data_IF_490370791285
#
_entry.id   IF_490370791285
#
_cell.length_a   1.000
_cell.length_b   1.000
_cell.length_c   1.000
_cell.angle_alpha   90.00
_cell.angle_beta   90.00
_cell.angle_gamma   90.00
#
_symmetry.space_group_name_H-M   'P 1'
#
loop_
_entity.id
_entity.type
_entity.pdbx_description
1 polymer ?
#
# COMPACT_ATOMS: atom_id res chain seq x y z
N UNK A 1 21.72 -3.63 -13.31
CA UNK A 1 21.71 -1.70 -12.44
C UNK A 1 20.22 -2.07 -11.96
N UNK A 2 19.56 -1.52 -12.77
CA UNK A 2 17.39 -1.47 -12.20
C UNK A 2 17.38 -2.60 -11.33
N UNK A 3 17.81 -3.89 -11.72
CA UNK A 3 17.25 -4.64 -11.12
C UNK A 3 17.80 -4.95 -9.57
N UNK A 4 19.43 -4.49 -9.56
CA UNK A 4 19.95 -4.71 -8.53
C UNK A 4 19.69 -3.24 -7.58
N UNK A 5 18.44 -2.41 -7.52
CA UNK A 5 18.98 -1.11 -6.99
C UNK A 5 17.28 -2.25 -5.80
N UNK A 6 16.69 -2.81 -5.84
CA UNK A 6 15.47 -3.32 -5.47
C UNK A 6 15.99 -4.51 -4.14
N UNK A 7 16.40 -3.63 -3.10
CA UNK A 7 16.99 -4.38 -2.33
C UNK A 7 15.59 -4.19 -0.33
N UNK A 8 15.81 -5.25 0.20
CA UNK A 8 15.74 -5.26 1.58
C UNK A 8 15.92 -4.10 2.71
N UNK A 9 14.83 -3.74 3.58
CA UNK A 9 13.24 -4.61 3.50
C UNK A 9 12.49 -3.80 2.56
N UNK A 10 12.32 -3.10 1.51
CA UNK A 10 11.52 -2.15 1.06
C UNK A 10 11.07 -3.42 0.28
N UNK A 11 11.91 -4.15 -1.25
CA UNK A 11 11.68 -5.25 -1.75
C UNK A 11 12.21 -6.84 -1.67
N UNK A 12 11.65 -7.78 -2.42
CA UNK A 12 12.38 -9.00 -2.17
C UNK A 12 13.04 -9.02 -3.46
N UNK A 13 14.55 -9.81 -3.61
CA UNK A 13 14.96 -10.25 -4.77
C UNK A 13 14.13 -10.14 -5.92
N UNK A 14 14.08 -9.54 -7.40
CA UNK A 14 13.37 -9.75 -8.60
C UNK A 14 13.58 -10.82 -9.24
N UNK A 15 12.92 -11.62 -9.46
CA UNK A 15 12.81 -12.83 -10.31
C UNK A 15 12.55 -12.15 -11.83
N UNK A 16 13.40 -12.92 -12.36
CA UNK A 16 13.51 -12.29 -14.15
C UNK A 16 12.13 -13.47 -14.44
N UNK A 17 11.19 -12.63 -15.20
CA UNK A 17 10.04 -13.40 -16.03
C UNK A 17 9.80 -13.24 -17.33
N UNK A 18 9.09 -14.03 -18.00
CA UNK A 18 8.80 -14.00 -19.55
C UNK A 18 7.40 -12.44 -19.44
N UNK A 19 7.25 -11.71 -20.40
CA UNK A 19 6.38 -11.09 -20.30
C UNK A 19 5.01 -11.89 -20.74
N UNK A 20 5.03 -13.03 -20.43
CA UNK A 20 3.91 -13.81 -20.84
C UNK A 20 3.43 -14.30 -19.58
N UNK A 21 4.54 -14.46 -18.72
CA UNK A 21 4.20 -15.13 -17.46
C UNK A 21 3.64 -13.93 -16.12
N UNK A 22 4.10 -12.86 -17.11
CA UNK A 22 3.64 -11.36 -15.82
C UNK A 22 1.99 -11.48 -15.97
N UNK A 23 1.35 -11.70 -16.94
CA UNK A 23 -0.24 -11.55 -16.31
C UNK A 23 -0.44 -12.66 -15.33
N UNK A 24 -0.26 -14.10 -15.48
CA UNK A 24 -0.65 -15.40 -14.95
C UNK A 24 0.20 -15.17 -13.16
N UNK A 25 1.65 -14.37 -13.32
CA UNK A 25 2.28 -14.51 -11.63
C UNK A 25 1.54 -13.60 -11.09
N UNK A 26 1.11 -12.15 -11.81
CA UNK A 26 -0.18 -11.17 -10.94
C UNK A 26 -0.86 -11.66 -10.38
N UNK A 27 -1.68 -12.33 -11.20
CA UNK A 27 -3.07 -12.74 -10.81
C UNK A 27 -2.94 -13.92 -10.21
N UNK A 28 -1.63 -14.90 -9.92
CA UNK A 28 -1.90 -15.96 -9.05
C UNK A 28 -1.18 -15.55 -7.96
N UNK A 29 -1.38 -14.06 -7.62
CA UNK A 29 -0.95 -13.30 -6.48
C UNK A 29 0.85 -13.90 -5.80
N UNK A 30 1.62 -14.11 -6.94
CA UNK A 30 2.83 -14.37 -6.76
C UNK A 30 3.87 -13.00 -6.63
N UNK A 31 3.78 -12.11 -7.40
CA UNK A 31 4.21 -11.09 -7.54
C UNK A 31 3.16 -10.09 -7.01
N UNK A 32 3.42 -8.91 -6.17
CA UNK A 32 2.53 -7.45 -6.37
C UNK A 32 3.01 -6.89 -7.15
N UNK A 33 4.14 -6.78 -7.72
CA UNK A 33 5.12 -5.80 -8.80
C UNK A 33 5.38 -6.21 -9.77
N UNK A 34 5.23 -5.89 -11.46
CA UNK A 34 6.30 -6.51 -12.16
C UNK A 34 6.34 -5.40 -13.43
N UNK A 35 7.77 -5.23 -13.69
CA UNK A 35 8.30 -4.01 -14.23
C UNK A 35 8.87 -4.68 -15.80
N UNK A 36 8.21 -3.90 -16.85
CA UNK A 36 8.32 -4.07 -18.26
C UNK A 36 9.33 -3.53 -18.72
N UNK A 37 10.78 -4.03 -18.98
CA UNK A 37 11.41 -2.93 -19.56
C UNK A 37 11.83 -2.89 -20.92
N UNK A 38 11.91 -2.06 -22.03
CA UNK A 38 11.62 -2.19 -23.27
C UNK A 38 13.06 -2.85 -23.71
N UNK A 39 13.23 -3.84 -24.84
CA UNK A 39 14.26 -3.93 -25.30
C UNK A 39 14.75 -3.16 -26.14
N UNK A 40 16.16 -2.41 -25.74
CA UNK A 40 16.88 -1.34 -26.31
C UNK A 40 16.74 0.31 -25.44
N UNK A 41 16.49 -0.19 -24.09
CA UNK A 41 16.16 0.69 -23.14
C UNK A 41 17.05 1.64 -23.02
N UNK A 42 18.02 0.88 -22.55
CA UNK A 42 19.33 1.86 -22.74
C UNK A 42 20.34 2.52 -23.92
N UNK A 43 19.96 2.13 -25.00
CA UNK A 43 20.35 2.29 -25.80
C UNK A 43 19.62 4.12 -26.34
N UNK A 44 18.31 3.85 -25.78
CA UNK A 44 17.28 5.18 -26.48
C UNK A 44 17.62 6.02 -25.16
N UNK A 45 17.58 5.80 -23.99
CA UNK A 45 17.69 6.77 -22.94
C UNK A 45 19.65 7.30 -22.80
N UNK A 46 20.53 6.47 -23.68
CA UNK A 46 21.85 7.38 -23.95
C UNK A 46 21.51 8.35 -25.53
N UNK A 47 20.84 7.92 -26.60
CA UNK A 47 20.31 8.81 -27.43
C UNK A 47 19.28 9.77 -27.21
N UNK A 48 19.76 9.89 -25.76
CA UNK A 48 18.14 11.14 -25.79
C UNK A 48 16.93 11.18 -25.50
N UNK A 49 16.54 10.12 -26.50
CA UNK A 49 14.96 9.62 -26.17
C UNK A 49 14.27 9.38 -24.97
N UNK A 50 13.22 9.70 -24.61
CA UNK A 50 12.56 9.36 -23.51
C UNK A 50 11.19 7.65 -24.03
N UNK A 51 12.56 6.46 -23.27
CA UNK A 51 11.80 5.24 -23.34
C UNK A 51 10.74 4.94 -22.52
N UNK A 52 9.46 4.91 -22.34
CA UNK A 52 8.56 4.52 -21.25
C UNK A 52 9.22 3.13 -21.00
N UNK A 53 8.93 2.79 -19.42
CA UNK A 53 9.14 1.56 -18.67
C UNK A 53 7.80 1.57 -17.96
N UNK A 54 6.95 0.22 -18.49
CA UNK A 54 5.56 -0.12 -17.55
C UNK A 54 5.56 -1.15 -16.74
N UNK A 55 5.22 -0.09 -15.35
CA UNK A 55 4.53 -0.60 -14.10
C UNK A 55 3.39 -1.72 -13.76
N UNK A 56 3.30 -2.89 -13.93
CA UNK A 56 2.10 -3.49 -13.24
C UNK A 56 1.94 -4.09 -12.03
N UNK A 57 0.81 -3.48 -11.28
CA UNK A 57 0.73 -3.60 -10.14
C UNK A 57 -0.18 -4.42 -9.65
N UNK A 58 -0.33 -5.19 -8.59
CA UNK A 58 -1.56 -5.76 -7.94
C UNK A 58 -2.30 -4.76 -6.66
N UNK A 59 -3.21 -4.48 -7.38
CA UNK A 59 -3.76 -3.66 -6.18
C UNK A 59 -4.84 -4.39 -5.15
N UNK A 60 -5.18 -5.71 -5.28
CA UNK A 60 -5.14 -6.35 -4.13
C UNK A 60 -4.80 -5.81 -3.26
N UNK A 61 -3.74 -5.36 -2.75
CA UNK A 61 -2.90 -4.98 -1.27
C UNK A 61 -2.48 -3.71 -1.89
N UNK A 62 -3.45 -2.88 -1.51
CA UNK A 62 -3.56 -1.41 -1.53
C UNK A 62 -2.62 -0.54 -1.08
N UNK A 63 -2.25 -0.62 0.31
CA UNK A 63 -1.40 -0.20 0.82
C UNK A 63 0.09 -0.23 0.22
N UNK A 64 0.36 -1.39 0.10
CA UNK A 64 1.51 -1.58 -0.99
C UNK A 64 1.94 -1.08 -1.92
N UNK A 65 0.66 -1.67 -2.50
CA UNK A 65 0.65 -1.16 -4.62
C UNK A 65 0.81 0.59 -4.27
N UNK A 66 0.37 1.38 -3.43
CA UNK A 66 0.61 2.42 -3.69
C UNK A 66 2.16 2.97 -3.62
N UNK A 67 2.65 2.63 -1.96
CA UNK A 67 3.75 2.90 -1.23
C UNK A 67 4.83 2.03 -2.40
N UNK A 68 4.52 1.45 -3.07
CA UNK A 68 5.67 0.46 -3.52
C UNK A 68 5.53 1.06 -4.89
N UNK A 69 4.79 1.43 -5.49
CA UNK A 69 4.66 2.09 -6.56
C UNK A 69 5.45 3.68 -6.89
N UNK A 70 5.19 4.01 -5.59
CA UNK A 70 6.32 5.78 -5.35
C UNK A 70 7.83 5.23 -5.16
N UNK A 71 7.99 4.07 -4.31
CA UNK A 71 9.02 3.80 -4.57
C UNK A 71 10.30 3.26 -5.32
N UNK A 72 9.17 2.51 -6.31
CA UNK A 72 9.90 1.41 -7.54
C UNK A 72 10.08 3.21 -8.53
N UNK A 73 9.42 4.10 -8.65
CA UNK A 73 9.45 4.87 -9.76
C UNK A 73 10.78 5.96 -8.91
N UNK A 74 11.09 6.63 -7.64
CA UNK A 74 11.89 7.21 -7.50
C UNK A 74 13.74 5.98 -7.27
N UNK A 75 12.99 4.44 -7.38
CA UNK A 75 14.72 4.38 -7.47
C UNK A 75 15.28 3.80 -8.90
N UNK A 76 13.80 3.80 -9.67
CA UNK A 76 14.29 3.33 -11.55
C UNK A 76 14.74 5.46 -11.70
N UNK A 77 14.36 6.35 -11.21
CA UNK A 77 14.29 7.30 -11.93
C UNK A 77 15.62 8.07 -11.47
N UNK A 78 16.20 7.40 -9.81
CA UNK A 78 17.41 7.55 -9.69
C UNK A 78 18.32 7.11 -10.41
N UNK A 79 18.50 5.72 -10.98
CA UNK A 79 19.06 4.98 -11.48
C UNK A 79 19.49 5.15 -12.87
N UNK A 80 18.59 5.28 -13.50
CA UNK A 80 18.73 6.47 -14.80
C UNK A 80 19.62 7.45 -15.03
N UNK A 81 18.98 8.43 -13.80
CA UNK A 81 19.46 9.49 -13.43
C UNK A 81 21.53 9.47 -13.43
N UNK A 82 21.41 8.39 -12.49
CA UNK A 82 23.21 8.35 -11.76
C UNK A 82 23.40 7.62 -13.24
N UNK A 83 23.03 6.94 -14.19
CA UNK A 83 23.68 6.41 -15.27
C UNK A 83 23.85 7.23 -16.25
N UNK A 84 22.81 8.16 -16.60
CA UNK A 84 22.84 9.55 -17.58
C UNK A 84 24.22 10.57 -17.21
N UNK A 85 23.91 10.74 -15.69
CA UNK A 85 25.17 11.83 -15.14
C UNK A 85 26.19 11.60 -15.84
N UNK A 86 26.70 10.35 -15.22
CA UNK A 86 27.95 9.96 -15.69
C UNK A 86 28.60 10.47 -17.24
N UNK A 87 27.52 10.09 -17.77
CA UNK A 87 28.13 9.95 -19.39
C UNK A 87 27.22 11.52 -20.00
N UNK A 88 26.21 12.22 -19.58
CA UNK A 88 26.29 13.81 -19.95
C UNK A 88 26.29 14.25 -19.25
N UNK A 89 27.17 15.50 -18.97
CA UNK A 89 27.47 16.22 -17.63
C UNK A 89 26.31 17.22 -17.79
N UNK A 90 25.13 17.18 -18.23
CA UNK A 90 24.22 18.50 -18.66
C UNK A 90 22.94 17.40 -18.08
N UNK A 91 22.11 18.00 -17.18
CA UNK A 91 20.23 17.77 -16.81
C UNK A 91 19.14 18.02 -17.91
N UNK A 92 18.60 17.18 -17.34
CA UNK A 92 17.02 17.00 -17.97
C UNK A 92 16.56 15.55 -17.20
N UNK A 93 15.54 15.40 -17.21
CA UNK A 93 14.95 14.11 -16.76
C UNK A 93 14.41 12.94 -17.91
N UNK A 94 15.34 12.41 -18.37
CA UNK A 94 14.37 12.03 -19.74
C UNK A 94 13.96 10.71 -19.59
N UNK A 95 13.15 10.20 -18.55
CA UNK A 95 12.43 8.92 -18.66
C UNK A 95 11.28 9.54 -18.13
N UNK A 96 9.88 9.02 -18.69
CA UNK A 96 8.83 9.15 -18.48
C UNK A 96 8.32 7.77 -18.31
N UNK A 97 8.16 7.61 -16.35
CA UNK A 97 7.27 6.16 -16.44
C UNK A 97 6.08 6.42 -16.76
N UNK A 98 5.34 5.10 -17.79
CA UNK A 98 4.26 5.41 -18.22
C UNK A 98 3.36 4.33 -16.85
N UNK A 99 2.72 4.55 -16.21
CA UNK A 99 2.35 3.37 -15.00
C UNK A 99 1.30 3.40 -15.52
N UNK A 100 0.77 1.80 -15.30
CA UNK A 100 -0.75 1.66 -16.10
C UNK A 100 -1.50 0.87 -15.22
N UNK A 101 -2.33 1.75 -14.40
CA UNK A 101 -3.37 0.88 -13.03
C UNK A 101 -4.42 0.09 -13.82
N UNK A 102 -4.53 -0.74 -13.99
CA UNK A 102 -5.93 -2.76 -14.90
C UNK A 102 -6.92 -2.17 -14.44
N UNK A 103 -7.11 -2.04 -12.52
CA UNK A 103 -8.45 -2.16 -11.90
C UNK A 103 -9.09 -0.73 -11.92
N UNK A 104 -8.01 0.30 -11.70
CA UNK A 104 -8.43 1.45 -11.41
C UNK A 104 -7.90 2.69 -12.17
N UNK A 105 -8.76 3.23 -13.35
CA UNK A 105 -8.17 4.30 -14.19
C UNK A 105 -8.58 5.47 -13.63
N UNK A 106 -9.39 5.89 -12.88
CA UNK A 106 -9.55 7.19 -12.38
C UNK A 106 -8.44 7.57 -11.48
N UNK A 107 -7.92 7.24 -10.69
CA UNK A 107 -7.25 7.06 -9.74
C UNK A 107 -8.00 7.92 -8.33
N UNK A 108 -9.18 7.47 -7.96
CA UNK A 108 -9.87 7.77 -7.16
C UNK A 108 -9.72 7.77 -5.41
N UNK A 109 -8.28 7.99 -5.21
CA UNK A 109 -7.93 8.00 -4.26
C UNK A 109 -8.01 8.60 -3.52
N UNK A 110 -8.55 9.62 -3.36
CA UNK A 110 -8.81 10.83 -2.12
C UNK A 110 -11.07 9.92 -1.36
N UNK A 111 -11.43 9.23 -2.58
CA UNK A 111 -12.31 8.81 -1.66
C UNK A 111 -12.46 7.48 -1.17
N UNK A 112 -11.27 6.41 -1.67
CA UNK A 112 -11.21 5.62 -1.46
C UNK A 112 -10.15 5.53 0.04
N UNK A 113 -9.22 5.90 -0.34
CA UNK A 113 -8.41 6.62 1.05
C UNK A 113 -8.78 7.08 2.05
N UNK A 114 -9.79 8.32 1.96
CA UNK A 114 -10.44 8.73 2.70
C UNK A 114 -11.42 7.92 3.54
N UNK A 115 -12.33 7.37 2.90
CA UNK A 115 -13.70 6.34 3.53
C UNK A 115 -12.47 5.28 4.20
N UNK A 116 -11.33 4.51 4.03
CA UNK A 116 -10.67 3.96 4.61
C UNK A 116 -9.61 4.33 6.16
N UNK A 117 -9.42 5.71 5.88
CA UNK A 117 -9.28 6.33 6.90
C UNK A 117 -10.13 6.85 7.96
N UNK A 118 -11.43 6.88 7.34
CA UNK A 118 -12.09 7.40 8.15
C UNK A 118 -13.14 5.63 9.11
N UNK A 119 -12.86 4.92 8.27
CA UNK A 119 -13.54 3.39 8.78
C UNK A 119 -12.57 3.44 10.03
N UNK A 120 -11.23 3.61 9.76
CA UNK A 120 -9.78 3.10 10.33
C UNK A 120 -9.94 3.98 12.03
N UNK A 121 -10.11 5.24 11.69
CA UNK A 121 -10.19 6.05 12.74
C UNK A 121 -11.19 5.57 13.54
N UNK A 122 -12.50 5.41 13.16
CA UNK A 122 -14.05 5.04 13.81
C UNK A 122 -13.46 3.94 14.66
N UNK A 123 -12.93 2.67 13.79
CA UNK A 123 -12.53 1.66 14.66
C UNK A 123 -11.57 1.88 15.89
N UNK A 124 -10.76 2.55 15.65
CA UNK A 124 -9.74 2.93 16.70
C UNK A 124 -10.55 3.61 17.95
N UNK A 125 -11.35 4.13 17.79
CA UNK A 125 -12.06 5.05 18.41
C UNK A 125 -12.63 4.42 19.20
N UNK A 126 -13.77 3.41 18.45
CA UNK A 126 -14.33 2.64 19.55
C UNK A 126 -14.23 1.54 20.50
N UNK A 127 -12.88 1.21 20.04
CA UNK A 127 -12.14 -0.09 20.60
C UNK A 127 -11.46 0.94 22.10
N UNK A 128 -11.27 2.29 21.45
CA UNK A 128 -10.40 2.86 22.81
C UNK A 128 -11.39 3.21 23.90
N UNK A 129 -12.71 3.96 23.25
CA UNK A 129 -14.14 4.10 24.22
C UNK A 129 -14.20 3.34 25.16
N UNK A 130 -14.43 1.95 24.29
CA UNK A 130 -15.26 0.41 25.04
C UNK A 130 -14.37 0.27 26.00
N UNK A 131 -12.83 0.08 25.66
CA UNK A 131 -12.10 0.01 26.56
C UNK A 131 -11.92 0.87 27.77
N UNK A 132 -11.92 2.10 27.59
CA UNK A 132 -11.82 3.06 29.00
C UNK A 132 -13.15 2.98 29.80
N UNK A 133 -13.74 2.80 29.02
CA UNK A 133 -15.58 2.50 29.77
C UNK A 133 -15.45 1.51 30.71
N UNK A 134 -14.73 0.26 30.20
CA UNK A 134 -14.38 -0.99 30.96
C UNK A 134 -13.81 -0.65 32.06
N UNK A 135 -12.40 -0.11 31.39
CA UNK A 135 -11.68 0.47 32.29
C UNK A 135 -12.25 1.20 33.72
N UNK A 136 -13.03 1.87 33.11
CA UNK A 136 -13.55 2.91 34.99
C UNK A 136 -14.71 2.30 35.27
N UNK A 137 -15.47 1.41 34.95
CA UNK A 137 -16.07 0.56 35.80
C UNK A 137 -15.75 -0.83 36.23
N UNK A 138 -14.44 -0.89 36.26
CA UNK A 138 -13.66 -2.11 37.27
C UNK A 138 -13.27 -0.80 38.39
N UNK A 139 -12.70 0.25 38.46
CA UNK A 139 -12.06 1.29 39.22
C UNK A 139 -13.09 1.87 39.82
N UNK A 140 -14.82 1.83 39.64
CA UNK A 140 -15.76 1.93 40.27
C UNK A 140 -16.34 1.06 40.66
N UNK A 141 -16.23 -0.45 40.58
CA UNK A 141 -16.43 -1.45 41.08
C UNK A 141 -17.95 -1.83 40.91
N UNK A 142 -18.48 -1.26 39.79
CA UNK A 142 -19.81 -1.12 39.29
C UNK A 142 -19.47 -2.47 38.20
N UNK A 143 -18.82 -3.48 38.16
CA UNK A 143 -18.63 -4.30 37.14
C UNK A 143 -19.21 -5.70 38.54
N UNK A 144 -18.33 -5.71 39.24
CA UNK A 144 -18.68 -6.39 40.53
C UNK A 144 -20.98 -6.60 40.42
N UNK A 145 -21.52 -5.31 40.54
CA UNK A 145 -23.02 -5.22 40.68
C UNK A 145 -23.31 -5.53 39.25
N UNK A 146 -22.65 -5.74 38.28
CA UNK A 146 -23.29 -6.05 37.29
C UNK A 146 -23.35 -7.77 37.00
N UNK A 147 -22.12 -7.95 37.71
CA UNK A 147 -21.82 -9.86 37.50
C UNK A 147 -22.99 -10.14 38.05
N UNK A 148 -23.83 -9.91 38.93
CA UNK A 148 -24.55 -10.11 39.99
C UNK A 148 -26.19 -10.38 39.45
N UNK A 149 -26.44 -9.80 38.39
CA UNK A 149 -27.02 -9.42 37.45
C UNK A 149 -27.38 -11.12 36.57
N UNK A 150 -28.98 -11.27 35.95
CA UNK A 150 -28.94 -12.65 35.73
C UNK A 150 -28.39 -12.26 34.41
N UNK A 151 -27.75 -11.97 33.66
CA UNK A 151 -26.96 -11.78 32.78
C UNK A 151 -25.36 -12.07 32.09
N UNK A 152 -25.32 -12.73 31.55
CA UNK A 152 -23.60 -13.23 30.96
C UNK A 152 -23.00 -12.25 30.69
N UNK A 153 -21.57 -11.89 31.11
CA UNK A 153 -20.43 -11.38 30.80
C UNK A 153 -20.36 -10.72 29.52
N UNK A 154 -20.83 -11.77 28.59
CA UNK A 154 -20.34 -11.59 27.25
C UNK A 154 -21.57 -10.80 26.61
N UNK A 155 -22.66 -11.29 27.13
CA UNK A 155 -24.31 -10.33 26.82
C UNK A 155 -23.75 -8.77 27.37
N UNK A 156 -23.46 -8.46 28.66
CA UNK A 156 -22.48 -6.97 28.76
C UNK A 156 -21.44 -6.42 27.84
N UNK A 157 -20.21 -6.87 27.77
CA UNK A 157 -19.69 -6.52 26.48
C UNK A 157 -19.97 -6.35 25.57
N UNK A 158 -21.07 -7.01 24.61
CA UNK A 158 -21.63 -7.30 23.48
C UNK A 158 -22.86 -5.91 23.19
N UNK A 159 -23.29 -5.57 24.27
CA UNK A 159 -24.51 -4.58 24.42
C UNK A 159 -23.11 -3.00 24.37
N UNK A 160 -22.31 -3.20 25.05
CA UNK A 160 -21.43 -1.60 24.99
C UNK A 160 -20.77 -1.65 23.79
N UNK A 161 -20.04 -2.32 23.43
CA UNK A 161 -19.72 -2.57 21.57
C UNK A 161 -19.83 -2.09 20.94
N UNK A 162 -21.93 -2.98 21.06
CA UNK A 162 -22.58 -2.25 19.50
C UNK A 162 -22.80 -0.97 20.27
N UNK A 163 -23.48 -0.46 21.35
CA UNK A 163 -23.71 1.19 21.58
C UNK A 163 -22.99 1.76 21.40
N UNK A 164 -21.48 1.47 21.44
CA UNK A 164 -20.37 2.43 21.36
C UNK A 164 -20.10 2.62 19.95
N UNK A 165 -20.28 1.86 19.06
CA UNK A 165 -19.44 1.37 17.94
C UNK A 165 -21.16 2.12 16.93
N UNK A 166 -22.16 1.95 17.53
CA UNK A 166 -23.21 2.95 16.91
C UNK A 166 -23.35 4.33 17.00
N UNK A 167 -22.76 5.24 18.36
CA UNK A 167 -22.48 6.17 18.69
C UNK A 167 -21.18 6.98 17.34
N UNK A 168 -19.91 6.11 17.19
CA UNK A 168 -19.01 6.56 17.16
C UNK A 168 -19.76 6.40 15.17
N UNK A 169 -19.41 5.80 14.72
CA UNK A 169 -20.29 5.95 13.12
C UNK A 169 -21.58 6.46 12.78
#
# INVERSE_FOLDING_TARGET
RIINAFYRPWFLEPELITADEMDAGLDAGRYTFAINIPPNFQRDVLAGRQPEIQVNVDATRMSQAFTGNGYIQNIISGEVNSFVARYRDNSVLPVELAVRMRFNPNLEQERFGAVMAIINNITMLAIVLTGSALIREREHGTIEHLLVMPVTPFEIMMAKIWSMGLVVL
#
